data_IF_138738715960
#
_entry.id   IF_138738715960
#
_cell.length_a   1.000
_cell.length_b   1.000
_cell.length_c   1.000
_cell.angle_alpha   90.00
_cell.angle_beta   90.00
_cell.angle_gamma   90.00
#
_symmetry.space_group_name_H-M   'P 1'
#
loop_
_entity.id
_entity.type
_entity.pdbx_description
1 polymer ?
#
# COMPACT_ATOMS: atom_id res chain seq x y z
N UNK A 1 -25.68 25.30 17.44
CA UNK A 1 -25.88 24.07 17.38
C UNK A 1 -24.44 23.99 16.10
N UNK A 2 -24.17 22.50 16.15
CA UNK A 2 -22.79 22.25 15.39
C UNK A 2 -23.52 22.11 13.63
N UNK A 3 -22.46 22.67 12.92
CA UNK A 3 -22.81 22.28 11.07
C UNK A 3 -22.03 20.86 11.69
N UNK A 4 -22.47 20.45 10.24
CA UNK A 4 -21.92 18.52 10.14
C UNK A 4 -20.57 18.89 9.73
N UNK A 5 -20.08 20.15 8.88
CA UNK A 5 -18.31 20.42 8.83
C UNK A 5 -17.39 20.06 10.25
N UNK A 6 -18.27 20.98 11.10
CA UNK A 6 -17.55 21.38 12.79
C UNK A 6 -17.71 19.92 13.45
N UNK A 7 -18.77 18.84 12.95
CA UNK A 7 -18.75 17.55 13.71
C UNK A 7 -16.92 16.87 13.03
N UNK A 8 -16.64 16.70 11.64
CA UNK A 8 -16.28 16.03 10.87
C UNK A 8 -14.87 16.26 10.80
N UNK A 9 -14.84 17.86 10.91
CA UNK A 9 -13.38 18.40 11.27
C UNK A 9 -12.40 17.67 12.29
N UNK A 10 -11.17 17.79 11.91
CA UNK A 10 -10.44 17.10 12.82
C UNK A 10 -9.87 17.72 13.87
N UNK A 11 -9.23 17.37 15.09
CA UNK A 11 -8.42 17.98 15.64
C UNK A 11 -7.19 18.53 15.31
N UNK A 12 -7.19 19.45 15.97
CA UNK A 12 -5.13 19.98 15.97
C UNK A 12 -4.46 18.97 15.81
N UNK A 13 -4.63 17.58 17.23
CA UNK A 13 -3.44 16.68 17.11
C UNK A 13 -4.00 15.45 16.21
N UNK A 14 -4.99 15.44 15.78
CA UNK A 14 -5.85 14.24 14.66
C UNK A 14 -5.12 14.66 13.78
N UNK A 15 -4.79 16.45 12.97
CA UNK A 15 -4.61 16.79 11.57
C UNK A 15 -2.83 16.94 11.61
N UNK A 16 -2.22 17.01 13.08
CA UNK A 16 -0.46 16.68 13.14
C UNK A 16 -0.13 15.55 12.81
N UNK A 17 -1.38 14.51 13.49
CA UNK A 17 -0.94 12.75 12.92
C UNK A 17 -1.39 12.41 11.71
N UNK A 18 -2.17 13.20 11.31
CA UNK A 18 -2.92 12.72 9.65
C UNK A 18 -1.71 13.92 8.47
N UNK A 19 -0.77 14.76 8.76
CA UNK A 19 0.15 15.20 8.84
C UNK A 19 1.49 14.16 8.36
N UNK A 20 1.72 13.42 9.06
CA UNK A 20 2.95 12.82 9.68
C UNK A 20 2.52 11.44 8.58
N UNK A 21 1.85 10.71 8.53
CA UNK A 21 1.48 9.86 7.82
C UNK A 21 1.34 9.91 6.45
N UNK A 22 0.81 11.20 5.94
CA UNK A 22 0.94 11.94 4.39
C UNK A 22 2.78 12.36 3.88
N UNK A 23 3.32 12.93 5.49
CA UNK A 23 4.80 13.15 5.21
C UNK A 23 5.43 11.49 4.47
N UNK A 24 5.09 10.87 5.60
CA UNK A 24 6.02 9.64 5.56
C UNK A 24 5.22 8.21 4.14
N UNK A 25 4.44 8.58 3.92
CA UNK A 25 3.57 8.16 2.89
C UNK A 25 4.71 8.43 1.33
N UNK A 26 4.95 9.77 1.47
CA UNK A 26 5.67 10.94 0.20
C UNK A 26 7.02 10.45 0.41
N UNK A 27 7.79 10.66 1.88
CA UNK A 27 8.88 10.05 2.12
C UNK A 27 9.18 8.41 1.60
N UNK A 28 8.35 7.39 1.58
CA UNK A 28 8.43 6.00 1.39
C UNK A 28 8.32 6.27 -0.28
N UNK A 29 7.59 6.82 -1.11
CA UNK A 29 7.58 6.36 -2.05
C UNK A 29 8.86 7.34 -2.70
N UNK A 30 9.70 8.38 -2.55
CA UNK A 30 10.65 9.20 -2.71
C UNK A 30 11.68 8.29 -3.13
N UNK A 31 11.63 7.50 -1.83
CA UNK A 31 12.91 6.04 -2.03
C UNK A 31 12.37 4.88 -2.61
N UNK A 32 11.70 5.05 -3.80
CA UNK A 32 11.21 4.16 -4.66
C UNK A 32 10.10 3.34 -4.53
N UNK A 33 9.67 3.29 -2.89
CA UNK A 33 8.84 2.00 -2.16
C UNK A 33 7.26 2.29 -3.13
N UNK A 34 6.51 1.23 -2.65
CA UNK A 34 5.83 0.90 -3.46
C UNK A 34 4.41 0.27 -2.15
N UNK A 35 3.41 0.25 -2.41
CA UNK A 35 2.43 -0.63 -1.14
C UNK A 35 1.27 -0.50 -2.59
N UNK A 36 0.55 -1.78 -2.10
CA UNK A 36 -0.40 -2.58 -2.43
C UNK A 36 -1.30 -2.85 -1.11
N UNK A 37 -3.08 -2.97 -1.25
CA UNK A 37 -4.07 -3.49 -0.20
C UNK A 37 -4.66 -4.41 -0.77
N UNK A 38 -4.92 -5.18 0.56
CA UNK A 38 -5.94 -6.29 0.01
C UNK A 38 -6.70 -6.66 1.78
N UNK A 39 -7.78 -6.56 1.57
CA UNK A 39 -8.87 -6.51 2.72
C UNK A 39 -8.24 -5.52 3.67
N UNK A 40 -7.79 -5.76 4.85
CA UNK A 40 -7.31 -4.75 6.23
C UNK A 40 -5.31 -4.31 6.59
N UNK A 41 -5.17 -5.45 4.71
CA UNK A 41 -3.62 -5.21 5.13
C UNK A 41 -3.10 -4.43 4.19
N UNK A 42 -2.02 -3.48 4.36
CA UNK A 42 -1.36 -2.57 3.28
C UNK A 42 0.02 -3.14 3.64
N UNK A 43 0.55 -3.46 2.04
CA UNK A 43 1.72 -4.14 2.00
C UNK A 43 2.74 -3.04 1.29
N UNK A 44 4.12 -3.56 1.84
CA UNK A 44 5.00 -2.82 1.26
C UNK A 44 5.90 -3.65 0.23
N UNK A 45 6.38 -2.69 -0.98
CA UNK A 45 7.47 -3.25 -1.74
C UNK A 45 8.34 -2.38 -2.15
N UNK A 46 9.50 -3.44 -2.63
CA UNK A 46 10.30 -2.63 -3.63
C UNK A 46 9.75 -2.44 -5.22
N UNK A 47 9.61 -0.61 -5.27
CA UNK A 47 9.30 -0.32 -6.93
C UNK A 47 10.28 -0.87 -7.77
N UNK A 48 11.78 -1.09 -7.33
CA UNK A 48 12.32 -0.83 -8.60
C UNK A 48 12.62 -1.63 -9.40
N UNK A 49 12.19 -2.98 -9.13
CA UNK A 49 12.05 -4.40 -10.33
C UNK A 49 10.58 -4.54 -10.26
N UNK A 50 9.47 -4.22 -9.74
CA UNK A 50 7.89 -4.19 -9.76
C UNK A 50 7.39 -3.13 -10.54
N UNK A 51 6.83 -3.85 -12.04
CA UNK A 51 6.26 -3.19 -12.64
C UNK A 51 4.68 -2.34 -12.13
N UNK A 52 3.74 -3.91 -11.66
CA UNK A 52 2.82 -3.43 -11.29
C UNK A 52 2.15 -5.08 -10.24
N UNK A 53 1.32 -4.84 -9.29
CA UNK A 53 0.58 -5.65 -8.72
C UNK A 53 -0.68 -5.65 -8.98
N UNK A 54 -1.29 -6.55 -9.76
CA UNK A 54 -2.76 -6.70 -9.97
C UNK A 54 -3.36 -8.53 -10.18
N UNK A 55 -4.36 -8.53 -11.13
CA UNK A 55 -5.83 -9.57 -10.59
C UNK A 55 -5.21 -10.64 -11.98
N UNK A 56 -4.42 -10.78 -12.75
CA UNK A 56 -4.26 -11.02 -14.16
C UNK A 56 -3.28 -12.11 -14.15
N UNK A 57 -1.88 -11.89 -13.51
CA UNK A 57 -0.86 -12.32 -14.03
C UNK A 57 0.34 -12.22 -12.96
N UNK A 58 1.35 -13.28 -13.44
CA UNK A 58 2.70 -12.72 -12.75
C UNK A 58 3.09 -13.80 -11.61
N UNK A 59 3.68 -13.65 -10.60
CA UNK A 59 4.37 -14.21 -9.69
C UNK A 59 3.14 -14.25 -8.43
N UNK A 60 2.60 -15.16 -7.73
CA UNK A 60 1.76 -15.07 -6.95
C UNK A 60 2.51 -14.44 -5.84
N UNK A 61 1.46 -13.12 -5.31
CA UNK A 61 2.33 -12.15 -3.95
C UNK A 61 2.16 -13.25 -3.12
N UNK A 62 1.75 -14.46 -2.68
CA UNK A 62 1.64 -15.36 -1.11
C UNK A 62 2.83 -16.40 -1.76
N UNK A 63 4.07 -16.50 -2.37
CA UNK A 63 4.81 -17.14 -2.98
C UNK A 63 6.27 -16.39 -1.92
N UNK A 64 6.01 -14.50 -1.49
CA UNK A 64 7.03 -13.71 -0.78
C UNK A 64 6.48 -13.04 0.20
N UNK A 65 7.43 -12.48 1.20
CA UNK A 65 7.09 -11.76 2.24
C UNK A 65 7.11 -10.58 1.67
N UNK A 66 5.82 -9.68 2.40
CA UNK A 66 6.27 -8.49 1.96
C UNK A 66 5.53 -7.49 3.51
N UNK A 67 6.63 -6.51 4.01
CA UNK A 67 6.23 -6.29 5.35
C UNK A 67 4.93 -5.42 5.15
N UNK A 68 4.41 -5.94 6.00
CA UNK A 68 2.81 -5.18 6.12
C UNK A 68 2.06 -4.77 7.54
N UNK A 69 1.11 -4.14 7.54
CA UNK A 69 0.34 -3.68 8.40
C UNK A 69 -0.99 -4.20 8.72
N UNK A 70 -1.49 -4.47 9.42
CA UNK A 70 -3.26 -5.00 9.93
C UNK A 70 -3.73 -3.08 9.98
N UNK A 71 -4.64 -3.29 9.58
CA UNK A 71 -4.93 -1.64 9.66
C UNK A 71 -6.38 -1.36 8.59
N UNK A 72 -7.57 -2.24 9.62
CA UNK A 72 -8.48 -2.01 9.16
C UNK A 72 -9.22 -0.41 9.05
N UNK A 73 -9.86 0.10 7.79
CA UNK A 73 -10.42 0.89 7.74
C UNK A 73 -9.07 2.16 7.00
N UNK A 74 -7.89 1.77 6.32
CA UNK A 74 -7.51 2.63 5.84
C UNK A 74 -7.15 1.62 4.57
N UNK A 75 -6.97 0.48 4.46
CA UNK A 75 -7.59 -0.31 3.58
C UNK A 75 -8.37 -1.00 2.90
N UNK A 76 -9.16 -1.16 1.99
CA UNK A 76 -10.45 -2.23 1.85
C UNK A 76 -10.24 -2.42 0.12
N UNK A 77 -11.02 -3.12 -0.07
CA UNK A 77 -11.70 -4.33 -1.07
C UNK A 77 -11.08 -5.73 -1.44
N UNK A 78 -11.38 -6.50 -2.04
CA UNK A 78 -11.45 -8.21 -2.17
C UNK A 78 -10.59 -8.90 -1.93
N UNK A 79 -10.49 -9.98 -1.37
CA UNK A 79 -9.18 -10.88 -1.23
C UNK A 79 -9.26 -11.88 -2.50
N UNK A 80 -8.95 -11.87 -3.71
CA UNK A 80 -8.68 -12.05 -4.79
C UNK A 80 -6.96 -12.57 -4.84
N UNK A 81 -6.95 -13.33 -6.04
CA UNK A 81 -5.60 -13.98 -6.21
C UNK A 81 -4.83 -12.38 -6.52
N UNK A 82 -3.55 -12.54 -6.29
CA UNK A 82 -3.11 -11.44 -7.00
C UNK A 82 -1.52 -11.41 -7.45
N UNK A 83 -1.34 -11.05 -8.44
CA UNK A 83 0.20 -11.71 -9.49
C UNK A 83 0.94 -10.02 -9.24
N UNK A 84 2.58 -10.58 -9.38
CA UNK A 84 3.70 -9.76 -9.20
C UNK A 84 4.04 -9.48 -10.52
N UNK A 85 4.11 -8.80 -11.38
CA UNK A 85 4.57 -7.96 -12.53
C UNK A 85 5.75 -7.31 -12.80
N UNK A 86 7.07 -8.39 -12.88
CA UNK A 86 8.17 -7.47 -13.23
C UNK A 86 8.57 -6.46 -14.27
N UNK A 87 9.14 -5.90 -14.39
CA UNK A 87 9.80 -4.92 -15.41
C UNK A 87 10.46 -5.48 -16.34
N UNK A 88 10.08 -5.47 -17.64
CA UNK A 88 10.75 -6.11 -18.93
C UNK A 88 12.72 -6.34 -18.41
N UNK A 89 12.88 -6.97 -18.53
CA UNK A 89 14.50 -7.73 -18.88
C UNK A 89 14.77 -7.94 -16.77
N UNK A 90 13.87 -8.07 -16.26
CA UNK A 90 14.30 -8.54 -15.36
C UNK A 90 13.93 -9.98 -15.15
N UNK A 91 15.20 -10.96 -14.54
CA UNK A 91 14.94 -12.11 -14.65
C UNK A 91 14.68 -12.85 -13.21
N UNK A 92 13.97 -14.16 -13.01
CA UNK A 92 14.00 -14.61 -11.82
C UNK A 92 14.60 -16.29 -11.88
N UNK A 93 16.03 -16.28 -11.24
CA UNK A 93 15.89 -17.99 -11.03
C UNK A 93 14.99 -18.79 -11.24
N UNK A 94 14.48 -19.67 -11.87
CA UNK A 94 13.58 -20.56 -11.30
C UNK A 94 14.46 -21.89 -10.54
N UNK A 95 14.54 -21.56 -9.46
CA UNK A 95 14.41 -22.91 -8.51
C UNK A 95 13.51 -23.87 -8.74
#
# INVERSE_FOLDING_TARGET
>A
MATLQELIDLTPEQEKAWNRLVKAVKDFRAAGGKFYSVLDTLSAYNGEHVASIDNDKGYHTASVYMPSIDAPGLTSWADDWHGITLKDGVEVDED
#
